data_IF_214791734453
#
_entry.id   IF_214791734453
#
_cell.length_a   1.000
_cell.length_b   1.000
_cell.length_c   1.000
_cell.angle_alpha   90.00
_cell.angle_beta   90.00
_cell.angle_gamma   90.00
#
_symmetry.space_group_name_H-M   'P 1'
#
loop_
_entity.id
_entity.type
_entity.pdbx_description
1 polymer ?
#
# COMPACT_ATOMS: atom_id res chain seq x y z
N UNK A 1 43.66 9.01 63.98
CA UNK A 1 44.34 8.24 62.83
C UNK A 1 42.75 7.29 61.85
N UNK A 2 41.90 7.96 62.42
CA UNK A 2 40.29 7.34 62.11
C UNK A 2 39.88 8.28 61.09
N UNK A 3 40.03 10.17 60.50
CA UNK A 3 39.47 10.53 60.10
C UNK A 3 39.81 10.62 58.58
N UNK A 4 41.08 10.33 58.26
CA UNK A 4 41.84 10.63 57.10
C UNK A 4 40.95 9.45 55.70
N UNK A 5 40.84 8.22 56.67
CA UNK A 5 40.26 6.54 55.55
C UNK A 5 38.42 7.68 54.89
N UNK A 6 37.48 8.26 56.03
CA UNK A 6 36.41 8.74 55.35
C UNK A 6 36.56 9.32 54.35
N UNK A 7 37.64 10.27 54.15
CA UNK A 7 37.61 11.29 53.24
C UNK A 7 38.39 11.06 51.49
N UNK A 8 39.03 10.35 51.79
CA UNK A 8 39.65 9.30 50.71
C UNK A 8 38.42 8.60 49.66
N UNK A 9 37.37 7.67 50.67
CA UNK A 9 36.56 7.04 49.81
C UNK A 9 35.13 7.83 49.63
N UNK A 10 34.85 9.15 50.36
CA UNK A 10 34.02 10.15 49.58
C UNK A 10 34.71 10.74 48.45
N UNK A 11 35.78 10.86 47.98
CA UNK A 11 36.79 11.87 46.99
C UNK A 11 36.88 10.81 45.74
N UNK A 12 37.04 9.28 46.09
CA UNK A 12 36.92 8.17 44.70
C UNK A 12 35.78 7.78 44.61
N UNK A 13 34.26 7.99 45.35
CA UNK A 13 33.17 7.84 44.88
C UNK A 13 32.65 9.13 43.79
N UNK A 14 32.91 10.08 44.59
CA UNK A 14 32.37 10.67 43.60
C UNK A 14 33.42 11.23 42.47
N UNK A 15 34.61 11.03 42.12
CA UNK A 15 34.99 11.09 40.93
C UNK A 15 34.44 9.81 39.80
N UNK A 16 34.30 7.97 40.59
CA UNK A 16 33.52 7.34 39.97
C UNK A 16 32.11 7.65 39.00
N UNK A 17 31.05 8.41 39.93
CA UNK A 17 29.57 8.94 39.96
C UNK A 17 29.93 9.97 38.33
N UNK A 18 31.22 10.89 38.33
CA UNK A 18 31.24 11.59 37.22
C UNK A 18 31.41 11.09 35.92
N UNK A 19 32.20 10.14 36.04
CA UNK A 19 33.11 9.22 34.53
C UNK A 19 31.55 8.58 34.32
N UNK A 20 30.94 7.65 34.89
CA UNK A 20 29.69 6.57 34.87
C UNK A 20 28.97 7.81 33.78
N UNK A 21 28.64 8.90 34.72
CA UNK A 21 27.58 9.64 33.94
C UNK A 21 28.00 10.48 32.51
N UNK A 22 29.01 10.79 32.70
CA UNK A 22 30.00 11.11 31.26
C UNK A 22 29.93 10.06 29.76
N UNK A 23 30.09 8.86 30.53
CA UNK A 23 29.86 7.34 29.54
C UNK A 23 28.14 7.57 28.83
N UNK A 24 27.36 7.61 29.92
CA UNK A 24 25.84 7.30 29.59
C UNK A 24 25.30 8.57 28.78
N UNK A 25 26.39 9.94 29.07
CA UNK A 25 26.05 10.99 27.92
C UNK A 25 26.32 10.60 26.68
N UNK A 26 27.43 9.89 26.86
CA UNK A 26 28.10 9.75 25.70
C UNK A 26 27.99 8.85 24.78
N UNK A 27 27.49 8.16 25.02
CA UNK A 27 26.13 6.71 24.44
C UNK A 27 25.14 7.12 24.20
N UNK A 28 24.35 7.98 24.88
CA UNK A 28 23.21 8.75 24.31
C UNK A 28 23.36 9.86 23.47
N UNK A 29 24.30 10.29 23.11
CA UNK A 29 24.97 11.38 22.23
C UNK A 29 25.03 10.10 20.75
N UNK A 30 25.51 9.07 20.75
CA UNK A 30 25.66 8.20 19.59
C UNK A 30 24.52 7.52 19.26
N UNK A 31 23.71 7.23 20.35
CA UNK A 31 22.14 6.82 19.49
C UNK A 31 21.62 7.94 19.57
N UNK A 32 21.43 9.27 19.19
CA UNK A 32 21.08 10.13 18.37
C UNK A 32 21.59 10.49 17.51
N UNK A 33 22.41 10.10 17.28
CA UNK A 33 22.99 10.65 15.96
C UNK A 33 23.08 9.19 15.18
N UNK A 34 23.06 7.90 15.34
CA UNK A 34 22.53 6.90 14.57
C UNK A 34 20.43 6.77 14.38
N UNK A 35 20.37 7.43 15.09
CA UNK A 35 18.83 7.38 14.56
C UNK A 35 18.34 8.94 13.45
N UNK A 36 19.86 9.86 13.48
CA UNK A 36 19.23 11.10 12.72
C UNK A 36 20.30 10.69 11.00
N UNK A 37 20.79 9.25 11.41
CA UNK A 37 21.05 9.14 10.09
C UNK A 37 20.99 8.21 9.60
N UNK A 38 19.75 7.49 10.30
CA UNK A 38 18.73 6.33 9.03
C UNK A 38 17.96 7.43 7.84
N UNK A 39 18.77 7.20 6.80
CA UNK A 39 18.19 7.57 5.40
C UNK A 39 16.57 7.27 5.92
N UNK A 40 15.83 7.81 5.99
CA UNK A 40 14.42 7.89 6.05
C UNK A 40 14.22 7.82 4.17
N UNK A 41 14.10 6.38 3.56
CA UNK A 41 14.24 6.21 2.50
C UNK A 41 12.53 6.85 1.95
N UNK A 42 12.61 8.17 1.51
CA UNK A 42 11.66 9.02 0.97
C UNK A 42 11.11 8.23 -0.09
N UNK A 43 9.98 7.44 0.16
CA UNK A 43 9.02 6.41 -1.08
C UNK A 43 9.40 7.63 -2.28
N UNK A 44 9.79 7.46 -2.92
CA UNK A 44 9.43 8.25 -4.33
C UNK A 44 7.92 8.14 -4.59
N UNK A 45 7.21 9.59 -4.93
CA UNK A 45 5.74 9.12 -4.40
C UNK A 45 5.63 8.54 -6.31
N UNK A 46 5.04 8.37 -7.05
CA UNK A 46 4.81 7.54 -8.47
C UNK A 46 3.63 8.90 -8.40
N UNK A 47 4.23 10.15 -9.40
CA UNK A 47 3.45 10.91 -9.67
C UNK A 47 2.05 10.58 -10.63
N UNK A 48 1.90 9.44 -11.02
CA UNK A 48 1.05 8.91 -12.12
C UNK A 48 -0.43 8.45 -10.97
N UNK A 49 0.47 7.37 -9.73
CA UNK A 49 -0.51 7.08 -9.21
C UNK A 49 -1.08 8.20 -8.36
N UNK A 50 -0.29 9.25 -8.36
CA UNK A 50 -1.43 10.05 -6.91
C UNK A 50 -2.32 10.81 -8.13
N UNK A 51 -1.94 11.23 -9.18
CA UNK A 51 -3.31 11.37 -10.38
C UNK A 51 -3.93 10.12 -10.69
N UNK A 52 -4.18 9.09 -10.58
CA UNK A 52 -4.90 8.02 -10.63
C UNK A 52 -5.89 7.98 -8.98
N UNK A 53 -4.69 8.06 -8.06
CA UNK A 53 -5.92 8.10 -6.46
C UNK A 53 -6.95 9.47 -6.86
N UNK A 54 -6.46 10.62 -7.07
CA UNK A 54 -7.16 11.94 -7.15
C UNK A 54 -8.43 11.73 -8.11
N UNK A 55 -8.07 10.85 -9.50
CA UNK A 55 -9.24 10.59 -10.49
C UNK A 55 -10.17 9.54 -9.73
N UNK A 56 -10.31 8.63 -9.34
CA UNK A 56 -10.54 7.41 -8.41
C UNK A 56 -11.42 8.35 -7.41
N UNK A 57 -10.81 9.25 -6.55
CA UNK A 57 -11.82 9.65 -5.18
C UNK A 57 -12.72 10.67 -5.93
N UNK A 58 -12.30 11.47 -6.81
CA UNK A 58 -13.29 12.43 -7.60
C UNK A 58 -14.64 11.73 -8.10
N UNK A 59 -14.38 10.58 -8.51
CA UNK A 59 -15.26 9.99 -9.04
C UNK A 59 -16.40 9.02 -8.81
N UNK A 60 -15.58 8.20 -7.18
CA UNK A 60 -15.94 7.38 -6.33
C UNK A 60 -17.55 6.82 -6.48
N UNK A 61 -18.34 8.05 -6.24
CA UNK A 61 -19.81 8.43 -6.62
C UNK A 61 -20.40 7.87 -8.16
N UNK A 62 -19.77 8.63 -8.85
CA UNK A 62 -20.08 9.11 -10.02
C UNK A 62 -19.89 7.41 -10.78
N UNK A 63 -18.93 6.58 -10.83
CA UNK A 63 -18.83 5.28 -10.89
C UNK A 63 -20.29 5.05 -11.08
N UNK A 64 -21.13 4.62 -9.82
CA UNK A 64 -22.51 4.24 -10.10
C UNK A 64 -23.81 5.27 -10.61
N UNK A 65 -23.97 6.56 -10.60
CA UNK A 65 -24.31 7.09 -11.51
C UNK A 65 -24.65 7.70 -12.56
N UNK A 66 -23.12 7.61 -13.26
CA UNK A 66 -22.81 7.85 -15.03
C UNK A 66 -21.22 6.83 -14.91
N UNK A 67 -21.85 5.52 -14.91
CA UNK A 67 -21.00 4.84 -15.37
C UNK A 67 -20.11 4.42 -16.36
N UNK A 68 -20.61 5.05 -17.82
CA UNK A 68 -20.43 5.25 -19.14
C UNK A 68 -19.57 6.26 -19.44
N UNK A 69 -19.92 7.83 -18.52
CA UNK A 69 -18.60 8.76 -18.65
C UNK A 69 -18.00 8.69 -18.17
N UNK A 70 -17.50 7.62 -16.49
CA UNK A 70 -16.52 7.19 -15.44
C UNK A 70 -15.85 6.49 -16.83
N UNK A 71 -16.00 5.35 -17.17
CA UNK A 71 -15.08 4.55 -18.13
C UNK A 71 -14.85 5.02 -19.48
N UNK A 72 -15.69 5.74 -19.82
CA UNK A 72 -15.06 6.59 -21.25
C UNK A 72 -13.74 7.37 -20.56
N UNK A 73 -13.92 8.44 -19.38
CA UNK A 73 -12.47 8.32 -18.87
C UNK A 73 -11.20 8.22 -18.01
N UNK A 74 -11.79 6.99 -17.84
CA UNK A 74 -10.67 6.27 -17.39
C UNK A 74 -9.88 5.41 -18.29
N UNK A 75 -10.40 4.97 -19.70
CA UNK A 75 -9.76 4.49 -20.80
C UNK A 75 -8.77 5.55 -21.81
N UNK A 76 -9.65 7.03 -21.44
CA UNK A 76 -8.92 7.82 -22.05
C UNK A 76 -7.47 8.24 -21.64
N UNK A 77 -7.38 8.12 -20.15
CA UNK A 77 -6.32 8.55 -19.05
C UNK A 77 -5.62 7.67 -19.00
N UNK A 78 -5.56 6.44 -19.27
CA UNK A 78 -4.65 5.33 -19.39
C UNK A 78 -4.02 5.04 -20.45
N UNK A 79 -4.46 5.95 -21.79
CA UNK A 79 -3.16 6.25 -22.65
C UNK A 79 -2.39 7.08 -22.70
N UNK A 80 -2.09 7.74 -21.55
CA UNK A 80 -1.36 8.97 -21.22
C UNK A 80 -0.70 8.29 -20.19
N UNK A 81 -0.87 7.08 -19.59
CA UNK A 81 -0.18 6.54 -18.59
C UNK A 81 0.85 6.04 -19.34
N UNK A 82 2.14 6.05 -18.66
CA UNK A 82 3.19 5.65 -18.94
C UNK A 82 3.46 3.97 -18.03
N UNK A 83 3.35 4.34 -16.46
CA UNK A 83 3.55 3.25 -15.97
C UNK A 83 2.30 2.20 -15.78
N UNK A 84 2.62 0.49 -16.11
CA UNK A 84 1.84 -0.17 -16.34
C UNK A 84 1.33 -0.31 -15.02
N UNK A 85 1.11 -0.60 -13.72
CA UNK A 85 0.67 -0.50 -12.69
C UNK A 85 -0.40 0.19 -12.78
N UNK A 86 0.20 1.52 -13.01
CA UNK A 86 -1.36 2.71 -13.00
C UNK A 86 -1.92 2.47 -14.00
N UNK A 87 -1.97 2.03 -15.27
CA UNK A 87 -2.57 1.89 -16.21
C UNK A 87 -3.76 0.52 -16.31
N UNK A 88 -3.15 -0.28 -15.67
CA UNK A 88 -3.63 -1.21 -15.52
C UNK A 88 -4.94 -0.91 -13.50
N UNK A 89 -5.06 -0.12 -13.08
CA UNK A 89 -5.42 0.73 -12.26
C UNK A 89 -6.66 1.43 -12.50
N UNK A 90 -6.58 2.23 -13.70
CA UNK A 90 -7.67 2.65 -14.36
C UNK A 90 -8.31 1.58 -15.09
N UNK A 91 -8.25 0.22 -15.69
CA UNK A 91 -8.86 -0.55 -16.32
C UNK A 91 -9.64 -1.42 -15.11
N UNK A 92 -9.10 -1.42 -13.50
CA UNK A 92 -10.31 -1.76 -13.02
C UNK A 92 -11.21 -0.99 -12.59
N UNK A 93 -10.77 0.45 -12.88
CA UNK A 93 -11.96 1.35 -12.70
C UNK A 93 -13.23 0.77 -13.62
N UNK A 94 -12.54 1.39 -15.31
CA UNK A 94 -13.53 0.41 -16.29
C UNK A 94 -14.08 -0.83 -16.37
N UNK A 95 -13.66 -1.56 -15.61
CA UNK A 95 -14.35 -3.04 -15.53
C UNK A 95 -15.77 -2.99 -14.44
N UNK A 96 -15.47 -1.96 -13.22
CA UNK A 96 -16.30 -1.50 -12.34
C UNK A 96 -17.10 -0.81 -13.02
N UNK A 97 -17.35 -0.33 -13.80
CA UNK A 97 -18.60 0.92 -15.03
C UNK A 97 -18.78 -0.06 -15.76
N UNK A 98 -18.48 -1.08 -16.39
CA UNK A 98 -18.84 -1.74 -17.35
C UNK A 98 -19.86 -2.81 -16.27
N UNK A 99 -19.67 -3.85 -15.06
CA UNK A 99 -20.70 -3.57 -14.69
C UNK A 99 -21.57 -3.49 -13.60
N UNK A 100 -21.50 -1.47 -13.38
CA UNK A 100 -22.66 -1.05 -13.36
C UNK A 100 -23.78 -0.76 -14.19
N UNK A 101 -23.07 -1.20 -15.70
CA UNK A 101 -23.69 -0.78 -16.47
C UNK A 101 -24.31 -2.26 -17.07
N UNK A 102 -24.75 -3.50 -16.28
CA UNK A 102 -24.56 -4.64 -16.66
C UNK A 102 -23.75 -5.31 -17.92
N UNK A 103 -22.73 -4.40 -18.08
CA UNK A 103 -22.11 -5.20 -19.32
C UNK A 103 -20.91 -5.75 -18.89
N UNK A 104 -21.71 -6.90 -18.27
CA UNK A 104 -20.90 -8.39 -17.86
C UNK A 104 -19.42 -8.89 -19.15
N UNK A 105 -19.91 -8.64 -20.17
CA UNK A 105 -18.96 -9.55 -21.04
C UNK A 105 -17.71 -8.26 -21.30
N UNK A 106 -17.98 -7.13 -21.09
CA UNK A 106 -17.13 -6.20 -21.66
C UNK A 106 -16.28 -6.50 -20.22
N UNK A 107 -16.64 -6.22 -19.28
CA UNK A 107 -16.40 -6.57 -17.69
C UNK A 107 -15.27 -7.39 -17.53
N UNK A 108 -15.85 -8.94 -18.05
CA UNK A 108 -14.66 -9.92 -18.49
C UNK A 108 -13.88 -10.18 -18.78
N UNK A 109 -14.08 -9.48 -20.42
CA UNK A 109 -12.70 -9.14 -21.31
C UNK A 109 -11.79 -7.93 -20.54
N UNK A 110 -11.94 -7.22 -19.62
CA UNK A 110 -11.35 -5.82 -19.28
C UNK A 110 -10.30 -6.91 -17.60
N UNK A 111 -11.16 -7.68 -17.02
CA UNK A 111 -10.42 -8.51 -15.74
C UNK A 111 -9.60 -9.27 -16.61
N UNK A 112 -10.09 -10.09 -17.60
CA UNK A 112 -8.78 -11.49 -18.27
C UNK A 112 -7.55 -10.36 -18.60
N UNK A 113 -7.72 -9.04 -19.34
CA UNK A 113 -6.52 -8.49 -19.40
C UNK A 113 -5.61 -7.89 -18.36
N UNK A 114 -6.63 -7.94 -17.11
CA UNK A 114 -5.95 -7.43 -16.08
C UNK A 114 -4.46 -8.80 -15.33
N UNK A 115 -5.57 -9.78 -15.23
CA UNK A 115 -4.85 -11.15 -14.92
C UNK A 115 -3.31 -11.38 -15.95
N UNK A 116 -3.87 -11.48 -17.42
CA UNK A 116 -2.79 -11.66 -18.13
C UNK A 116 -1.60 -10.72 -18.30
N UNK A 117 -1.64 -9.51 -17.51
CA UNK A 117 -1.08 -8.83 -16.87
C UNK A 117 0.04 -9.16 -15.87
N UNK A 118 -0.94 -9.29 -14.42
CA UNK A 118 -0.39 -9.53 -13.37
C UNK A 118 0.60 -10.65 -13.38
N UNK A 119 -0.31 -11.72 -13.90
CA UNK A 119 0.20 -13.32 -13.98
C UNK A 119 2.13 -13.19 -14.59
N UNK A 120 2.45 -12.26 -15.47
CA UNK A 120 3.78 -11.93 -15.71
C UNK A 120 4.53 -11.16 -15.30
N UNK A 121 4.04 -10.09 -14.47
CA UNK A 121 4.78 -9.71 -13.49
C UNK A 121 5.73 -9.93 -12.10
N UNK A 122 6.79 -9.90 -11.99
CA UNK A 122 7.29 -10.11 -10.24
C UNK A 122 6.68 -9.51 -9.28
N UNK A 123 6.49 -10.41 -8.60
CA UNK A 123 5.70 -10.22 -7.34
C UNK A 123 6.33 -8.79 -6.21
N UNK A 124 5.35 -8.08 -6.48
CA UNK A 124 5.39 -6.33 -5.12
C UNK A 124 4.52 -6.39 -4.67
N UNK A 125 4.33 -5.49 -3.34
CA UNK A 125 3.24 -5.46 -2.68
C UNK A 125 1.99 -4.64 -3.92
N UNK A 126 2.39 -3.56 -4.62
CA UNK A 126 1.38 -2.91 -5.26
C UNK A 126 0.72 -3.52 -6.45
N UNK A 127 1.28 -4.63 -7.08
CA UNK A 127 0.68 -5.75 -7.83
C UNK A 127 -0.14 -6.61 -6.93
N UNK A 128 0.17 -7.11 -5.74
CA UNK A 128 -0.68 -7.80 -4.71
C UNK A 128 -2.27 -6.85 -4.76
N UNK A 129 -2.17 -5.65 -4.53
CA UNK A 129 -3.22 -4.58 -4.57
C UNK A 129 -4.17 -4.62 -5.78
N UNK A 130 -3.63 -4.65 -6.87
CA UNK A 130 -4.00 -4.73 -8.32
C UNK A 130 -4.97 -6.28 -8.79
N UNK A 131 -3.76 -6.77 -7.68
CA UNK A 131 -4.73 -8.56 -8.00
C UNK A 131 -5.66 -8.90 -6.90
N UNK A 132 -5.62 -8.14 -6.25
CA UNK A 132 -6.64 -8.40 -5.03
C UNK A 132 -8.33 -7.80 -5.63
N UNK A 133 -7.69 -6.49 -6.27
CA UNK A 133 -8.63 -5.94 -6.80
C UNK A 133 -9.38 -6.30 -7.83
N UNK A 134 -8.45 -7.61 -8.77
CA UNK A 134 -8.88 -7.73 -10.32
C UNK A 134 -9.27 -9.26 -9.89
N UNK A 135 -9.37 -9.82 -8.68
CA UNK A 135 -10.07 -10.86 -7.79
C UNK A 135 -11.42 -10.46 -7.40
N UNK A 136 -11.36 -9.41 -6.63
CA UNK A 136 -12.42 -9.08 -6.17
C UNK A 136 -13.52 -8.83 -7.47
N UNK A 137 -13.38 -8.12 -8.35
CA UNK A 137 -13.89 -7.90 -9.49
C UNK A 137 -14.43 -8.97 -10.09
N UNK A 138 -13.78 -10.33 -9.92
CA UNK A 138 -14.14 -11.28 -10.95
C UNK A 138 -14.97 -12.02 -9.58
N UNK A 139 -14.70 -12.13 -8.47
CA UNK A 139 -16.02 -12.61 -7.54
C UNK A 139 -17.32 -12.02 -7.68
N UNK A 140 -17.18 -10.79 -8.23
CA UNK A 140 -18.13 -10.10 -8.56
C UNK A 140 -19.05 -10.40 -9.43
N UNK A 141 -18.58 -10.65 -10.63
CA UNK A 141 -19.31 -10.93 -11.86
C UNK A 141 -20.15 -12.28 -11.62
N UNK A 142 -19.26 -13.10 -11.04
CA UNK A 142 -19.55 -14.36 -10.47
C UNK A 142 -20.76 -14.41 -9.68
N UNK A 143 -20.70 -13.33 -9.01
CA UNK A 143 -21.75 -13.76 -7.66
C UNK A 143 -23.21 -12.75 -8.44
N UNK A 144 -22.77 -11.85 -9.55
CA UNK A 144 -23.82 -11.15 -10.00
C UNK A 144 -24.28 -12.00 -11.23
N UNK A 145 -23.84 -13.13 -11.45
CA UNK A 145 -24.13 -14.13 -12.89
C UNK A 145 -24.57 -15.57 -12.29
N UNK A 146 -24.81 -15.24 -10.77
CA UNK A 146 -25.54 -16.54 -10.03
C UNK A 146 -24.27 -17.78 -9.73
N UNK A 147 -22.96 -17.78 -9.80
CA UNK A 147 -22.12 -18.41 -9.47
C UNK A 147 -21.52 -18.13 -8.09
N UNK A 148 -22.49 -18.69 -6.92
CA UNK A 148 -22.02 -17.64 -5.92
C UNK A 148 -20.44 -18.65 -5.42
N UNK A 149 -20.01 -19.96 -5.44
CA UNK A 149 -19.26 -20.79 -5.46
C UNK A 149 -18.40 -20.21 -5.64
N UNK A 150 -18.27 -20.05 -7.32
CA UNK A 150 -16.64 -19.35 -7.92
C UNK A 150 -16.98 -18.36 -7.16
N UNK A 151 -17.70 -17.38 -7.05
CA UNK A 151 -17.63 -15.69 -6.54
C UNK A 151 -16.94 -15.67 -5.25
N UNK A 152 -17.18 -16.54 -3.69
CA UNK A 152 -16.36 -17.00 -2.92
C UNK A 152 -14.91 -17.29 -3.20
N UNK A 153 -14.79 -17.96 -3.81
CA UNK A 153 -13.40 -18.67 -4.16
C UNK A 153 -12.62 -17.57 -4.68
N UNK A 154 -12.39 -16.40 -5.20
CA UNK A 154 -12.52 -15.22 -5.91
C UNK A 154 -12.25 -14.43 -4.77
N UNK A 155 -13.11 -14.19 -3.89
CA UNK A 155 -13.12 -13.42 -3.08
C UNK A 155 -12.22 -13.73 -1.76
N UNK A 156 -11.99 -15.03 -1.68
CA UNK A 156 -10.89 -15.34 -0.43
C UNK A 156 -9.52 -15.27 -1.15
N UNK A 157 -9.68 -15.56 -2.61
CA UNK A 157 -8.50 -15.00 -3.08
C UNK A 157 -7.33 -13.12 -3.34
N UNK A 158 -9.56 -12.40 -3.73
CA UNK A 158 -8.90 -11.41 -3.20
C UNK A 158 -8.45 -11.00 -1.54
N UNK A 159 -8.60 -11.87 -0.49
CA UNK A 159 -8.28 -11.12 1.09
C UNK A 159 -7.08 -11.53 1.04
N UNK A 160 -6.70 -12.69 0.96
CA UNK A 160 -5.22 -13.32 1.22
C UNK A 160 -4.33 -12.84 0.24
N UNK A 161 -4.53 -11.84 -0.93
CA UNK A 161 -3.64 -10.85 -1.66
C UNK A 161 -3.51 -9.57 -1.13
N UNK A 162 -4.57 -8.93 -0.72
CA UNK A 162 -4.73 -8.05 0.39
C UNK A 162 -4.01 -7.83 1.50
N UNK A 163 -3.72 -9.09 1.83
CA UNK A 163 -2.38 -8.96 3.06
C UNK A 163 -0.75 -8.66 3.05
N UNK A 164 -0.71 -8.86 1.54
CA UNK A 164 0.27 -8.79 1.47
C UNK A 164 0.61 -7.52 0.04
N UNK A 165 -0.41 -6.69 0.46
CA UNK A 165 -0.31 -5.22 -0.46
C UNK A 165 0.16 -4.29 0.52
N UNK A 166 -0.33 -2.55 0.24
CA UNK A 166 0.11 -2.01 0.68
C UNK A 166 -0.55 -0.96 0.98
N UNK A 167 -2.58 -1.87 0.58
CA UNK A 167 -3.82 -1.08 1.18
C UNK A 167 -3.87 -1.93 2.00
N UNK A 168 -3.13 -1.87 3.39
CA UNK A 168 -4.06 -2.62 4.69
C UNK A 168 -5.05 -1.66 5.66
N UNK A 169 -6.29 -1.51 4.75
CA UNK A 169 -7.22 -0.92 5.23
C UNK A 169 -8.09 -2.14 6.25
N UNK A 170 -8.06 -2.42 7.13
CA UNK A 170 -8.79 -2.92 8.11
C UNK A 170 -10.21 -2.23 8.34
N UNK A 171 -10.57 -3.67 7.45
CA UNK A 171 -12.54 -3.63 7.32
C UNK A 171 -12.88 -4.41 8.39
#
# INVERSE_FOLDING_TARGET
>A
GLDNNVSINCVFMQKRGKRQVRVILFLMGILIIWNACIPQEQKEVNPEMQAFEAFFTANGDSVSIAPRKVRTQALQKMQEIKDSLVRYNYLIVASKTCMMSSDMDSARLLIQQIEDFTERQPFSPQLADLQSDCFNMKGNVYARTGHMDSAEVYFRKAYELRMHGTKIEFV
#
